data_IF_989052777704
#
_entry.id   IF_989052777704
#
_cell.length_a   1.000
_cell.length_b   1.000
_cell.length_c   1.000
_cell.angle_alpha   90.00
_cell.angle_beta   90.00
_cell.angle_gamma   90.00
#
_symmetry.space_group_name_H-M   'P 1'
#
loop_
_entity.id
_entity.type
_entity.pdbx_description
1 polymer ?
#
# COMPACT_ATOMS: atom_id res chain seq x y z
N UNK A 1 -14.72 -25.57 7.50
CA UNK A 1 -14.74 -24.47 7.56
C UNK A 1 -15.52 -23.81 7.17
N UNK A 2 -16.32 -23.05 8.34
CA UNK A 2 -17.46 -21.91 8.18
C UNK A 2 -17.15 -21.01 7.13
N UNK A 3 -17.69 -21.69 5.85
CA UNK A 3 -17.40 -20.52 4.40
C UNK A 3 -18.60 -19.21 4.71
N UNK A 4 -19.55 -19.27 5.86
CA UNK A 4 -20.21 -18.10 6.44
C UNK A 4 -19.47 -17.01 6.89
N UNK A 5 -18.68 -17.44 7.95
CA UNK A 5 -17.99 -16.40 8.62
C UNK A 5 -16.51 -15.86 7.72
N UNK A 6 -16.16 -16.85 6.73
CA UNK A 6 -14.99 -16.41 5.85
C UNK A 6 -16.00 -14.88 4.76
N UNK A 7 -16.97 -15.14 4.14
CA UNK A 7 -17.56 -14.56 3.58
C UNK A 7 -18.23 -13.17 4.00
N UNK A 8 -18.60 -13.18 5.07
CA UNK A 8 -19.09 -12.14 6.36
C UNK A 8 -17.66 -10.97 6.74
N UNK A 9 -16.85 -11.64 6.92
CA UNK A 9 -15.26 -10.86 6.81
C UNK A 9 -14.96 -10.42 6.03
N UNK A 10 -14.66 -11.25 4.81
CA UNK A 10 -14.74 -10.56 3.59
C UNK A 10 -15.34 -9.14 3.08
N UNK A 11 -16.51 -9.52 3.15
CA UNK A 11 -18.40 -8.32 2.75
C UNK A 11 -18.14 -7.33 3.89
N UNK A 12 -17.68 -7.79 4.80
CA UNK A 12 -17.36 -6.20 5.81
C UNK A 12 -16.35 -5.52 5.70
N UNK A 13 -14.54 -6.22 5.24
CA UNK A 13 -13.62 -5.60 4.68
C UNK A 13 -13.92 -4.37 3.59
N UNK A 14 -14.64 -4.86 2.73
CA UNK A 14 -14.80 -4.30 1.68
C UNK A 14 -16.18 -3.57 1.15
N UNK A 15 -16.87 -3.88 2.54
CA UNK A 15 -18.25 -2.50 3.06
C UNK A 15 -17.71 -1.52 3.25
N UNK A 16 -16.80 -1.53 4.49
CA UNK A 16 -16.19 -0.56 5.46
C UNK A 16 -15.11 0.45 4.03
N UNK A 17 -14.22 -0.92 3.41
CA UNK A 17 -13.43 -0.26 2.11
C UNK A 17 -14.14 0.70 1.16
N UNK A 18 -15.16 0.35 0.57
CA UNK A 18 -16.31 0.92 -0.43
C UNK A 18 -16.86 1.90 0.07
N UNK A 19 -17.37 1.99 1.14
CA UNK A 19 -18.07 3.20 1.72
C UNK A 19 -16.90 4.08 2.16
N UNK A 20 -15.89 4.26 2.53
CA UNK A 20 -14.70 5.27 2.57
C UNK A 20 -13.98 5.99 1.24
N UNK A 21 -13.94 4.78 0.39
CA UNK A 21 -13.47 5.09 -1.17
C UNK A 21 -14.73 5.92 -1.55
N UNK A 22 -15.76 5.55 -1.33
CA UNK A 22 -16.82 6.65 -2.30
C UNK A 22 -17.20 7.73 -1.25
N UNK A 23 -16.79 8.10 -0.21
CA UNK A 23 -16.59 9.18 1.12
C UNK A 23 -15.35 10.51 0.70
N UNK A 24 -14.13 9.44 -0.12
CA UNK A 24 -13.26 9.78 -0.26
C UNK A 24 -13.08 10.64 -1.84
N UNK A 25 -13.78 9.91 -2.77
CA UNK A 25 -13.96 10.34 -4.00
C UNK A 25 -15.07 11.40 -4.08
N UNK A 26 -14.01 12.48 -4.36
CA UNK A 26 -14.65 13.94 -5.33
C UNK A 26 -15.28 13.67 -6.59
N UNK A 27 -16.50 14.21 -6.04
CA UNK A 27 -17.52 14.39 -8.15
C UNK A 27 -16.95 14.05 -8.98
N UNK A 28 -15.42 14.74 -9.36
CA UNK A 28 -15.06 14.51 -10.52
C UNK A 28 -13.89 13.57 -10.81
N UNK A 29 -13.82 12.60 -10.37
CA UNK A 29 -12.58 11.38 -9.96
C UNK A 29 -13.49 10.07 -10.27
N UNK A 30 -13.55 9.13 -12.01
CA UNK A 30 -13.76 7.82 -12.20
C UNK A 30 -12.90 7.15 -12.05
N UNK A 31 -13.48 6.22 -11.28
CA UNK A 31 -12.20 4.88 -10.72
C UNK A 31 -12.89 3.60 -11.81
N UNK A 32 -11.50 3.01 -12.32
CA UNK A 32 -12.24 2.08 -12.87
C UNK A 32 -13.18 0.79 -12.02
N UNK A 33 -13.51 -0.18 -11.92
CA UNK A 33 -14.01 -1.27 -11.17
C UNK A 33 -12.85 -1.96 -10.53
N UNK A 34 -11.59 -2.61 -11.62
CA UNK A 34 -10.54 -2.99 -10.58
C UNK A 34 -10.32 -2.17 -9.76
N UNK A 35 -9.96 -0.25 -9.98
CA UNK A 35 -9.55 0.61 -9.04
C UNK A 35 -10.46 0.45 -7.87
N UNK A 36 -11.96 0.27 -8.03
CA UNK A 36 -13.22 0.23 -6.71
C UNK A 36 -12.85 -0.90 -5.88
N UNK A 37 -12.82 -2.28 -6.50
CA UNK A 37 -12.47 -3.21 -5.62
C UNK A 37 -11.10 -3.32 -5.14
N UNK A 38 -9.95 -2.79 -5.78
CA UNK A 38 -8.70 -2.51 -4.97
C UNK A 38 -8.48 -1.92 -3.82
N UNK A 39 -8.90 -0.88 -4.02
CA UNK A 39 -9.19 0.57 -2.92
C UNK A 39 -10.59 0.32 -2.09
N UNK A 40 -10.95 -0.48 -2.08
CA UNK A 40 -11.82 -1.08 -1.48
C UNK A 40 -11.57 -2.14 -0.30
N UNK A 41 -10.65 -2.83 -1.05
CA UNK A 41 -9.80 -3.80 0.07
C UNK A 41 -8.69 -3.20 0.66
N UNK A 42 -8.21 -2.21 0.30
CA UNK A 42 -6.78 -1.47 0.91
C UNK A 42 -7.31 -0.50 2.18
N UNK A 43 -8.76 -0.01 1.94
CA UNK A 43 -9.01 1.13 2.85
C UNK A 43 -9.58 0.51 4.15
N UNK A 44 -10.65 -0.79 3.48
CA UNK A 44 -11.41 -2.10 4.13
C UNK A 44 -10.48 -2.60 5.48
N UNK A 45 -8.69 -2.95 5.11
CA UNK A 45 -7.96 -3.73 5.92
C UNK A 45 -7.66 -2.55 6.66
N UNK A 46 -6.96 -1.18 6.12
CA UNK A 46 -7.18 0.03 6.64
C UNK A 46 -8.34 0.33 8.28
N UNK A 47 -9.67 0.62 7.72
CA UNK A 47 -10.30 0.66 8.58
C UNK A 47 -10.57 -0.26 9.52
N UNK A 48 -10.84 -1.61 8.83
CA UNK A 48 -11.09 -2.30 10.33
C UNK A 48 -10.23 -2.64 11.56
N UNK A 49 -8.75 -2.51 10.71
CA UNK A 49 -7.71 -2.78 11.28
C UNK A 49 -7.95 -1.57 12.56
N UNK A 50 -7.80 -0.49 12.48
CA UNK A 50 -7.86 0.83 13.05
C UNK A 50 -9.22 1.17 14.30
N UNK A 51 -10.18 -0.07 13.55
CA UNK A 51 -11.64 -0.07 14.10
C UNK A 51 -11.34 -0.60 15.17
N UNK A 52 -10.98 -2.08 14.99
CA UNK A 52 -10.08 -3.00 16.21
C UNK A 52 -9.27 -2.32 16.99
N UNK A 53 -8.51 -1.93 16.85
CA UNK A 53 -7.69 -0.95 17.42
C UNK A 53 -8.14 -0.02 18.71
N UNK A 54 -8.97 0.74 18.47
CA UNK A 54 -9.66 1.93 18.98
C UNK A 54 -10.68 1.62 19.49
N UNK A 55 -11.63 0.88 19.15
CA UNK A 55 -12.64 -0.03 20.10
C UNK A 55 -12.37 -0.73 21.17
N UNK A 56 -11.22 -1.34 20.89
CA UNK A 56 -10.35 -2.72 21.63
C UNK A 56 -10.02 -1.86 23.09
N UNK A 57 -9.60 -0.63 23.24
CA UNK A 57 -9.76 0.36 24.40
C UNK A 57 -10.88 0.39 24.67
N UNK A 58 -12.19 -0.02 24.62
CA UNK A 58 -13.24 -0.08 25.41
C UNK A 58 -14.10 -0.83 25.68
N UNK A 59 -14.50 -1.82 24.30
CA UNK A 59 -14.77 -2.83 24.45
C UNK A 59 -14.02 -4.38 24.00
N UNK A 60 -14.52 -5.13 24.29
CA UNK A 60 -14.11 -6.78 23.69
C UNK A 60 -14.78 -7.74 23.72
N UNK A 61 -14.62 -8.78 23.37
CA UNK A 61 -15.50 -9.84 22.55
C UNK A 61 -16.76 -9.79 21.84
N UNK A 62 -17.63 -10.25 21.72
CA UNK A 62 -18.72 -9.72 21.25
C UNK A 62 -19.48 -8.81 21.14
N UNK A 63 -18.63 -7.71 21.86
CA UNK A 63 -19.11 -6.42 21.96
C UNK A 63 -18.29 -5.48 21.15
N UNK A 64 -16.73 -6.17 21.18
CA UNK A 64 -16.15 -5.10 19.67
C UNK A 64 -16.38 -5.81 18.52
N UNK A 65 -17.19 -7.08 18.60
CA UNK A 65 -16.90 -7.43 17.01
C UNK A 65 -18.25 -6.57 16.40
N UNK A 66 -18.96 -6.89 17.41
CA UNK A 66 -20.38 -6.59 16.99
C UNK A 66 -20.35 -4.56 16.32
N UNK A 67 -19.99 -4.01 17.43
CA UNK A 67 -19.39 -2.58 17.13
C UNK A 67 -18.61 -2.29 15.89
N UNK A 68 -17.37 -2.90 15.70
CA UNK A 68 -16.89 -2.63 14.56
C UNK A 68 -17.56 -3.22 13.50
N UNK A 69 -18.20 -4.51 13.20
CA UNK A 69 -19.23 -5.07 11.61
C UNK A 69 -20.69 -3.52 12.16
N UNK A 70 -21.22 -3.43 12.94
CA UNK A 70 -22.01 -2.17 12.91
C UNK A 70 -21.67 -1.23 12.17
N UNK A 71 -20.13 -0.60 12.59
CA UNK A 71 -19.57 0.82 11.69
C UNK A 71 -19.50 0.39 10.01
N UNK A 72 -18.71 -0.82 9.83
CA UNK A 72 -18.52 -1.33 8.39
C UNK A 72 -19.97 -1.82 7.42
N UNK A 73 -21.04 -2.15 8.31
CA UNK A 73 -21.91 -1.80 7.39
C UNK A 73 -22.73 -0.52 7.27
N UNK A 74 -22.69 0.23 8.18
CA UNK A 74 -22.77 1.60 7.87
C UNK A 74 -22.05 2.03 6.91
N UNK A 75 -21.20 2.04 6.87
CA UNK A 75 -20.08 2.69 5.76
C UNK A 75 -20.37 2.25 4.40
N UNK A 76 -20.76 0.91 4.67
CA UNK A 76 -21.13 0.25 3.05
C UNK A 76 -22.45 0.51 2.58
N UNK A 77 -23.38 0.66 3.40
CA UNK A 77 -24.74 1.80 3.26
C UNK A 77 -24.70 2.80 2.68
N UNK A 78 -23.68 2.96 3.57
CA UNK A 78 -23.65 5.16 2.69
C UNK A 78 -23.27 4.80 1.42
N UNK A 79 -22.05 3.78 1.28
CA UNK A 79 -21.30 3.78 0.01
C UNK A 79 -22.55 3.37 -1.28
N UNK A 80 -23.56 2.35 -0.72
CA UNK A 80 -24.15 2.03 -1.61
C UNK A 80 -25.05 3.34 -1.87
N UNK A 81 -25.64 4.21 -0.99
CA UNK A 81 -26.62 5.01 -1.05
C UNK A 81 -26.17 6.39 -2.22
N UNK A 82 -24.78 6.18 -2.01
CA UNK A 82 -24.12 7.18 -2.70
C UNK A 82 -23.51 6.98 -4.44
N UNK A 83 -23.60 5.61 -4.72
CA UNK A 83 -23.45 4.94 -5.77
C UNK A 83 -24.06 5.69 -6.75
N UNK A 84 -22.43 5.88 -7.36
CA UNK A 84 -23.25 6.66 -8.73
C UNK A 84 -22.97 5.37 -9.85
N UNK A 85 -23.60 5.43 -11.28
CA UNK A 85 -23.69 4.34 -11.71
C UNK A 85 -22.20 4.28 -12.64
N UNK A 86 -21.37 3.23 -12.68
CA UNK A 86 -20.00 2.93 -13.59
C UNK A 86 -20.59 2.92 -14.80
N UNK A 87 -19.97 4.13 -15.97
CA UNK A 87 -19.95 3.54 -16.98
C UNK A 87 -19.64 2.08 -17.64
N UNK A 88 -20.27 1.15 -17.97
CA UNK A 88 -19.35 -0.17 -18.51
C UNK A 88 -18.75 0.72 -19.57
N UNK A 89 -17.66 0.11 -20.36
CA UNK A 89 -16.25 0.13 -20.82
C UNK A 89 -16.51 -0.29 -22.24
N UNK A 90 -15.75 0.44 -23.21
CA UNK A 90 -15.59 0.57 -24.83
C UNK A 90 -15.93 -1.13 -25.04
N UNK A 91 -15.72 -1.59 -26.02
CA UNK A 91 -15.22 -2.89 -26.81
C UNK A 91 -14.15 -3.57 -26.75
N UNK A 92 -13.86 -4.32 -26.17
CA UNK A 92 -12.61 -5.09 -25.86
C UNK A 92 -12.21 -5.13 -26.89
N UNK A 93 -10.34 -5.27 -27.26
CA UNK A 93 -9.77 -5.40 -28.35
C UNK A 93 -9.28 -7.13 -28.10
N UNK A 94 -8.78 -7.96 -28.74
CA UNK A 94 -8.73 -9.24 -28.71
C UNK A 94 -7.54 -9.85 -27.94
N UNK A 95 -6.43 -8.88 -27.99
CA UNK A 95 -5.67 -9.27 -26.93
C UNK A 95 -5.78 -8.98 -25.38
N UNK A 96 -6.73 -7.66 -25.26
CA UNK A 96 -7.11 -7.98 -24.27
C UNK A 96 -8.58 -8.64 -23.36
N UNK A 97 -8.68 -9.27 -24.63
CA UNK A 97 -9.71 -10.68 -23.73
C UNK A 97 -8.59 -11.77 -23.94
N UNK A 98 -7.29 -11.90 -24.39
CA UNK A 98 -6.18 -12.67 -24.00
C UNK A 98 -5.66 -13.03 -22.73
N UNK A 99 -5.24 -11.22 -22.37
CA UNK A 99 -4.37 -11.19 -21.46
C UNK A 99 -5.48 -11.14 -19.97
N UNK A 100 -6.48 -10.98 -19.86
CA UNK A 100 -7.67 -11.20 -19.05
C UNK A 100 -7.48 -12.26 -18.32
N UNK A 101 -7.72 -13.52 -18.97
CA UNK A 101 -8.01 -14.76 -18.76
C UNK A 101 -6.30 -15.13 -18.12
N UNK A 102 -5.24 -14.77 -19.08
CA UNK A 102 -3.67 -15.03 -18.28
C UNK A 102 -3.72 -14.49 -17.04
N UNK A 103 -4.24 -13.33 -16.45
CA UNK A 103 -4.04 -12.76 -15.60
C UNK A 103 -4.91 -13.45 -14.52
N UNK A 104 -5.96 -14.23 -14.55
CA UNK A 104 -6.87 -14.79 -13.61
C UNK A 104 -6.07 -15.98 -13.44
N UNK A 105 -5.46 -16.70 -14.09
CA UNK A 105 -4.72 -17.98 -14.03
C UNK A 105 -4.06 -17.47 -13.02
N UNK A 106 -2.86 -16.48 -13.23
CA UNK A 106 -1.76 -16.29 -12.28
C UNK A 106 -2.33 -15.65 -10.60
N UNK A 107 -3.67 -15.10 -10.75
CA UNK A 107 -4.27 -14.68 -9.62
C UNK A 107 -4.42 -16.57 -8.76
N UNK A 108 -5.08 -17.18 -9.36
CA UNK A 108 -5.35 -18.65 -9.16
C UNK A 108 -4.16 -19.31 -8.78
N UNK A 109 -3.27 -19.06 -9.56
CA UNK A 109 -1.91 -19.40 -9.05
C UNK A 109 -1.31 -19.31 -7.86
N UNK A 110 -1.36 -17.73 -7.41
CA UNK A 110 -0.70 -17.47 -6.24
C UNK A 110 -2.09 -17.80 -5.03
N UNK A 111 -3.45 -17.46 -5.55
CA UNK A 111 -4.17 -17.97 -4.29
C UNK A 111 -3.76 -19.61 -4.01
N UNK A 112 -3.65 -21.11 -5.23
CA UNK A 112 -3.31 -22.08 -4.93
C UNK A 112 -1.90 -22.41 -3.92
N UNK A 113 -1.01 -21.38 -4.36
CA UNK A 113 0.50 -21.54 -3.71
C UNK A 113 0.22 -20.67 -2.33
N UNK A 114 -0.57 -19.98 -2.40
CA UNK A 114 -0.54 -19.33 -0.75
C UNK A 114 -1.30 -20.75 0.03
N UNK A 115 -2.42 -21.61 -0.20
CA UNK A 115 -2.46 -22.57 0.05
C UNK A 115 -1.63 -23.82 0.15
N UNK A 116 -1.14 -24.29 -0.68
CA UNK A 116 -0.37 -25.04 -0.19
C UNK A 116 0.94 -25.02 0.42
N UNK A 117 1.70 -23.64 1.14
CA UNK A 117 2.44 -23.05 1.49
C UNK A 117 2.04 -22.71 3.11
N UNK A 118 2.82 -23.19 3.78
CA UNK A 118 2.40 -22.87 5.78
C UNK A 118 2.76 -21.08 5.18
N UNK A 119 1.90 -20.12 6.17
CA UNK A 119 2.67 -18.91 6.53
C UNK A 119 4.40 -18.84 6.63
N UNK A 120 5.31 -17.95 6.15
CA UNK A 120 6.43 -18.30 5.98
C UNK A 120 6.79 -17.81 7.86
N UNK A 121 8.32 -17.86 7.90
CA UNK A 121 8.35 -17.31 9.47
C UNK A 121 8.30 -15.94 10.02
N UNK A 122 8.07 -14.59 9.01
CA UNK A 122 7.55 -13.08 10.02
C UNK A 122 6.33 -13.63 9.62
N UNK A 123 5.16 -14.55 8.62
CA UNK A 123 3.72 -14.56 8.60
C UNK A 123 3.57 -15.15 10.01
N UNK A 124 4.10 -16.17 10.72
CA UNK A 124 3.66 -16.60 11.70
C UNK A 124 3.74 -15.72 13.02
N UNK A 125 5.25 -14.97 12.94
CA UNK A 125 5.59 -14.86 14.51
C UNK A 125 5.81 -13.79 14.62
N UNK A 126 5.51 -12.31 13.26
CA UNK A 126 5.54 -11.00 13.66
C UNK A 126 3.42 -10.99 13.49
N UNK A 127 3.00 -11.85 12.96
CA UNK A 127 1.18 -11.19 12.31
C UNK A 127 0.40 -12.24 13.15
N UNK A 128 0.58 -13.66 12.46
CA UNK A 128 -0.42 -14.97 13.01
C UNK A 128 -0.52 -15.01 14.42
N UNK A 129 1.08 -14.71 14.76
CA UNK A 129 0.92 -14.98 16.73
C UNK A 129 -0.02 -13.65 17.21
N UNK A 130 0.32 -12.49 16.76
CA UNK A 130 -0.63 -11.56 17.46
C UNK A 130 -2.11 -11.53 17.42
N UNK A 131 -2.54 -12.06 16.14
CA UNK A 131 -3.64 -12.31 15.56
C UNK A 131 -4.79 -13.00 16.87
N UNK A 132 -3.76 -14.37 17.20
CA UNK A 132 -4.32 -15.45 17.87
C UNK A 132 -4.16 -14.73 19.21
N UNK A 133 -3.12 -14.03 19.81
CA UNK A 133 -3.08 -13.51 20.94
C UNK A 133 -4.38 -12.61 21.56
N UNK A 134 -4.69 -11.65 20.46
CA UNK A 134 -5.41 -11.05 20.26
C UNK A 134 -7.18 -11.65 20.31
N UNK A 135 -7.26 -12.79 19.51
CA UNK A 135 -8.33 -13.63 19.31
C UNK A 135 -8.64 -14.05 21.05
N UNK A 136 -7.68 -14.82 21.46
CA UNK A 136 -7.67 -15.72 23.30
C UNK A 136 -8.08 -14.35 24.00
N UNK A 137 -7.94 -13.20 23.77
CA UNK A 137 -8.22 -12.27 24.88
C UNK A 137 -9.19 -11.18 24.47
N UNK A 138 -10.66 -12.01 23.56
CA UNK A 138 -11.70 -10.97 23.04
C UNK A 138 -11.27 -10.22 22.07
N UNK A 139 -10.07 -9.71 21.23
CA UNK A 139 -10.07 -9.35 20.05
C UNK A 139 -9.01 -7.80 20.71
N UNK A 140 -8.59 -7.90 21.81
CA UNK A 140 -7.66 -6.80 22.25
C UNK A 140 -6.14 -7.45 22.63
N UNK A 141 -5.37 -7.05 22.07
CA UNK A 141 -3.68 -7.42 22.69
C UNK A 141 -3.68 -7.03 23.97
N UNK A 142 -3.13 -8.15 24.93
CA UNK A 142 -2.57 -7.69 26.47
C UNK A 142 -1.24 -6.72 26.65
N UNK A 143 -1.57 -5.98 27.23
CA UNK A 143 -0.34 -4.67 27.51
C UNK A 143 0.63 -5.53 27.79
N UNK A 144 0.78 -6.90 28.60
CA UNK A 144 1.83 -7.39 28.83
C UNK A 144 2.53 -7.98 27.71
N UNK A 145 2.06 -8.30 26.66
CA UNK A 145 2.21 -8.86 25.13
C UNK A 145 3.96 -7.76 24.82
N UNK A 146 3.43 -6.41 24.84
CA UNK A 146 4.44 -5.42 24.50
C UNK A 146 5.62 -5.60 25.17
N UNK A 147 5.90 -5.57 26.44
CA UNK A 147 6.70 -4.77 27.40
C UNK A 147 7.35 -6.78 27.79
N UNK A 148 6.84 -8.28 27.50
CA UNK A 148 7.52 -9.56 27.95
C UNK A 148 8.52 -9.16 26.73
N UNK A 149 9.52 -9.74 27.66
CA UNK A 149 10.96 -9.93 27.19
C UNK A 149 11.12 -11.55 25.97
N UNK A 150 10.00 -12.51 26.18
CA UNK A 150 9.59 -13.56 26.05
C UNK A 150 9.11 -13.57 24.64
N UNK A 151 8.32 -12.03 24.46
CA UNK A 151 8.25 -11.89 22.85
C UNK A 151 8.75 -11.15 21.69
N UNK A 152 10.11 -10.61 22.73
CA UNK A 152 10.88 -9.69 21.37
C UNK A 152 11.08 -10.24 20.18
N UNK A 153 10.98 -11.15 19.94
CA UNK A 153 11.10 -11.87 18.35
C UNK A 153 10.50 -11.70 17.66
N UNK A 154 9.07 -11.28 18.02
CA UNK A 154 7.65 -11.02 17.15
C UNK A 154 7.23 -9.55 17.13
N UNK A 155 8.56 -8.94 17.05
CA UNK A 155 8.77 -7.52 16.79
C UNK A 155 6.93 -6.76 17.61
N UNK A 156 7.01 -6.38 19.06
CA UNK A 156 6.12 -6.47 19.44
C UNK A 156 5.58 -4.43 19.23
N UNK A 157 6.76 -3.80 18.68
CA UNK A 157 6.68 -2.24 18.01
C UNK A 157 5.79 -2.69 16.34
N UNK A 158 5.76 -4.07 15.48
CA UNK A 158 5.21 -3.72 14.57
C UNK A 158 3.91 -3.30 14.57
N UNK A 159 2.91 -2.41 13.62
CA UNK A 159 2.05 -2.39 13.87
C UNK A 159 0.99 -3.24 13.27
N UNK A 160 -0.08 -2.82 13.67
CA UNK A 160 -1.17 -3.92 14.11
C UNK A 160 -2.07 -4.48 12.72
N UNK A 161 -2.23 -3.38 11.10
CA UNK A 161 -3.14 -3.72 10.42
C UNK A 161 -3.01 -4.49 9.83
N UNK A 162 -2.12 -6.16 9.63
CA UNK A 162 -2.10 -7.28 8.91
C UNK A 162 -2.51 -8.21 10.29
N UNK A 163 -2.17 -8.40 11.17
CA UNK A 163 -2.44 -8.71 12.77
C UNK A 163 -3.83 -8.45 12.72
N UNK A 164 -4.45 -7.33 12.91
CA UNK A 164 -5.79 -7.14 12.98
C UNK A 164 -6.95 -7.57 11.61
N UNK A 165 -6.80 -7.50 10.56
CA UNK A 165 -6.90 -8.25 9.20
C UNK A 165 -7.09 -9.72 9.64
N UNK A 166 -6.11 -10.18 10.01
CA UNK A 166 -5.87 -11.57 10.86
C UNK A 166 -7.43 -12.06 11.64
N UNK A 167 -7.23 -11.05 12.49
CA UNK A 167 -7.90 -11.48 13.92
C UNK A 167 -9.54 -11.42 13.31
N UNK A 168 -9.56 -9.90 12.08
CA UNK A 168 -11.10 -10.32 12.03
C UNK A 168 -11.55 -11.52 11.33
N UNK A 169 -11.01 -11.58 10.35
CA UNK A 169 -11.18 -13.49 9.93
C UNK A 169 -11.22 -14.50 10.83
N UNK A 170 -10.73 -14.42 12.07
CA UNK A 170 -10.81 -15.40 12.91
C UNK A 170 -11.72 -15.29 14.06
N UNK A 171 -12.53 -13.80 14.41
CA UNK A 171 -13.78 -13.39 14.96
C UNK A 171 -15.05 -14.15 14.37
N UNK A 172 -15.33 -13.76 12.69
CA UNK A 172 -16.17 -14.38 12.35
C UNK A 172 -16.19 -15.54 12.43
N UNK A 173 -14.70 -16.40 12.09
CA UNK A 173 -14.91 -18.20 11.91
C UNK A 173 -15.45 -18.37 13.36
N UNK A 174 -15.02 -17.81 14.35
CA UNK A 174 -15.20 -18.05 15.95
C UNK A 174 -14.01 -19.41 16.61
N UNK A 175 -13.33 -19.21 15.56
CA UNK A 175 -11.74 -19.74 15.85
C UNK A 175 -10.44 -19.11 14.88
N UNK A 176 -9.13 -19.26 15.86
CA UNK A 176 -8.16 -19.16 14.61
C UNK A 176 -8.05 -20.22 13.56
N UNK A 177 -7.85 -19.81 12.42
CA UNK A 177 -8.00 -20.50 11.77
C UNK A 177 -6.76 -20.25 10.48
N UNK A 178 -5.28 -20.50 10.49
CA UNK A 178 -4.40 -19.78 9.87
C UNK A 178 -4.47 -20.23 8.01
N UNK A 179 -5.74 -21.57 7.80
CA UNK A 179 -5.63 -21.43 6.38
C UNK A 179 -6.36 -20.76 5.50
N UNK A 180 -7.69 -19.96 6.47
CA UNK A 180 -8.26 -19.13 6.13
C UNK A 180 -7.35 -17.45 5.77
N UNK A 181 -6.63 -17.47 7.25
CA UNK A 181 -5.65 -16.39 7.37
C UNK A 181 -5.05 -15.57 5.72
N UNK A 182 -4.48 -16.90 5.45
CA UNK A 182 -3.42 -17.24 4.05
C UNK A 182 -4.17 -16.49 2.74
N UNK A 183 -5.23 -16.42 2.85
CA UNK A 183 -6.75 -15.64 2.14
C UNK A 183 -6.71 -14.28 2.30
N UNK A 184 -5.77 -13.66 2.82
CA UNK A 184 -5.61 -11.86 3.08
C UNK A 184 -4.61 -11.41 2.09
N UNK A 185 -3.05 -12.36 2.03
CA UNK A 185 -2.31 -11.96 1.17
C UNK A 185 -2.30 -11.86 -0.50
N UNK A 186 -3.21 -13.27 -1.25
CA UNK A 186 -3.25 -13.33 -2.08
C UNK A 186 -4.34 -12.20 -2.97
N UNK A 187 -5.32 -11.54 -1.76
CA UNK A 187 -6.48 -10.77 -2.22
C UNK A 187 -5.51 -8.98 -2.60
N UNK A 188 -4.22 -9.09 -1.19
CA UNK A 188 -3.13 -8.52 -2.20
C UNK A 188 -2.83 -8.27 -2.95
N UNK A 189 -2.74 -9.31 -3.79
CA UNK A 189 -1.98 -9.86 -4.84
C UNK A 189 -2.92 -8.97 -5.87
N UNK A 190 -3.80 -9.48 -5.79
CA UNK A 190 -5.15 -9.32 -6.33
C UNK A 190 -5.99 -7.87 -6.30
N UNK A 191 -5.41 -7.13 -5.79
CA UNK A 191 -5.24 -5.49 -5.33
C UNK A 191 -4.07 -4.64 -6.05
N UNK A 192 -2.91 -5.09 -6.12
CA UNK A 192 -1.67 -4.74 -6.53
C UNK A 192 -1.54 -5.05 -7.78
N UNK A 193 -2.25 -6.16 -8.54
CA UNK A 193 -2.61 -6.43 -10.08
C UNK A 193 -3.52 -5.53 -10.69
N UNK A 194 -4.43 -5.25 -10.08
CA UNK A 194 -5.61 -4.19 -10.67
C UNK A 194 -5.10 -2.80 -10.42
N UNK A 195 -4.74 -2.35 -9.61
CA UNK A 195 -3.83 -0.79 -9.44
C UNK A 195 -2.64 -0.89 -10.32
N UNK A 196 -1.89 -1.81 -10.96
CA UNK A 196 -0.37 -1.89 -11.58
C UNK A 196 -1.53 -1.47 -13.49
N UNK A 197 -2.39 -2.74 -13.50
CA UNK A 197 -3.38 -2.18 -14.45
C UNK A 197 -3.74 -1.34 -14.99
N UNK A 198 -4.56 -0.88 -13.54
CA UNK A 198 -5.37 0.76 -13.83
C UNK A 198 -4.35 2.09 -14.13
N UNK A 199 -3.38 2.32 -13.52
CA UNK A 199 -2.35 3.63 -12.84
C UNK A 199 -1.79 3.13 -14.42
N UNK A 200 -1.36 2.06 -14.72
CA UNK A 200 -0.60 1.76 -16.54
C UNK A 200 -1.71 2.07 -17.12
N UNK A 201 -2.83 1.55 -17.56
CA UNK A 201 -3.78 2.10 -18.31
C UNK A 201 -4.45 3.56 -18.29
N UNK A 202 -3.88 4.39 -17.46
CA UNK A 202 -4.10 5.76 -17.03
C UNK A 202 -2.98 6.54 -17.34
N UNK A 203 -1.79 5.70 -16.99
CA UNK A 203 -0.53 7.20 -17.63
C UNK A 203 -0.04 6.76 -18.80
N UNK A 204 -0.74 5.83 -19.67
CA UNK A 204 -0.42 5.54 -21.36
C UNK A 204 -1.50 5.05 -22.46
N UNK A 205 -2.38 5.60 -21.43
CA UNK A 205 -4.23 5.44 -22.06
C UNK A 205 -4.05 4.49 -23.11
N UNK A 206 -3.93 3.31 -22.63
CA UNK A 206 -3.67 2.00 -23.29
C UNK A 206 -3.88 1.08 -22.57
N UNK A 207 -5.56 0.79 -22.29
CA UNK A 207 -5.88 -0.62 -21.43
C UNK A 207 -5.10 -2.10 -21.96
N UNK A 208 -4.63 -2.42 -23.08
CA UNK A 208 -3.46 -3.74 -23.36
C UNK A 208 -2.43 -3.29 -22.38
N UNK A 209 -1.39 -2.07 -22.22
CA UNK A 209 -0.33 -1.97 -22.08
C UNK A 209 -0.90 -2.18 -19.97
N UNK A 210 -2.12 -1.69 -19.55
CA UNK A 210 -2.01 -2.20 -18.17
C UNK A 210 -2.20 -3.42 -17.80
N UNK A 211 -3.15 -4.56 -18.84
CA UNK A 211 -3.04 -5.52 -18.64
C UNK A 211 -1.72 -6.59 -18.43
N UNK A 212 -0.75 -5.93 -19.66
CA UNK A 212 0.33 -6.33 -20.17
C UNK A 212 1.28 -6.36 -18.71
N UNK A 213 1.30 -5.40 -18.09
CA UNK A 213 2.10 -4.75 -16.77
C UNK A 213 1.70 -5.63 -15.71
N UNK A 214 0.24 -6.16 -15.52
CA UNK A 214 -0.27 -6.71 -14.57
C UNK A 214 -0.04 -7.86 -15.07
N UNK A 215 0.15 -8.69 -15.87
CA UNK A 215 0.80 -10.51 -16.42
C UNK A 215 1.82 -10.10 -16.22
N UNK A 216 2.61 -8.90 -16.17
CA UNK A 216 4.30 -9.31 -16.14
C UNK A 216 4.84 -8.96 -14.52
N UNK A 217 3.89 -8.73 -13.60
CA UNK A 217 4.16 -8.79 -12.12
C UNK A 217 3.77 -10.05 -11.89
N UNK A 218 3.82 -11.55 -12.55
CA UNK A 218 3.91 -12.72 -11.83
C UNK A 218 5.25 -13.29 -12.00
N UNK A 219 5.84 -12.38 -13.01
CA UNK A 219 7.09 -13.01 -13.57
C UNK A 219 8.06 -11.83 -12.76
N UNK A 220 8.41 -11.47 -11.62
CA UNK A 220 8.71 -11.41 -10.54
C UNK A 220 9.04 -12.44 -9.72
N UNK A 221 10.28 -13.08 -9.36
CA UNK A 221 9.89 -14.68 -8.57
C UNK A 221 9.87 -14.02 -7.12
N UNK A 222 10.35 -12.83 -6.80
CA UNK A 222 10.75 -11.95 -5.96
C UNK A 222 9.31 -11.82 -5.32
N UNK A 223 8.22 -11.37 -5.62
CA UNK A 223 6.69 -10.90 -5.59
C UNK A 223 5.91 -12.61 -5.60
N UNK A 224 6.35 -13.61 -6.01
CA UNK A 224 5.14 -14.76 -6.65
C UNK A 224 5.47 -16.02 -5.73
N UNK A 225 6.84 -16.52 -5.79
CA UNK A 225 7.71 -17.70 -5.24
C UNK A 225 8.87 -17.49 -4.49
N UNK A 226 9.29 -16.60 -3.79
CA UNK A 226 10.40 -16.49 -2.41
C UNK A 226 10.25 -15.94 -1.72
N UNK A 227 11.20 -15.71 -0.57
CA UNK A 227 10.63 -15.20 0.50
C UNK A 227 10.23 -14.26 0.57
N UNK A 228 9.21 -13.86 1.76
CA UNK A 228 8.29 -12.93 1.93
C UNK A 228 7.28 -12.31 0.50
N UNK A 229 7.16 -13.17 -0.77
CA UNK A 229 6.32 -13.02 -1.90
C UNK A 229 4.68 -12.85 -0.89
N UNK A 230 4.02 -12.96 -2.28
CA UNK A 230 2.46 -12.56 -1.67
C UNK A 230 1.55 -13.99 -1.50
N UNK A 231 2.27 -14.87 -1.34
CA UNK A 231 1.74 -16.22 -1.23
C UNK A 231 2.43 -16.79 0.56
N UNK A 232 3.26 -15.63 1.03
CA UNK A 232 4.38 -16.23 2.09
C UNK A 232 3.50 -15.72 3.42
N UNK A 233 2.76 -14.64 3.24
CA UNK A 233 2.17 -14.31 4.41
C UNK A 233 2.81 -13.19 5.25
N UNK A 234 3.61 -12.44 4.49
CA UNK A 234 4.54 -11.21 5.18
C UNK A 234 3.62 -9.70 4.89
N UNK A 235 3.77 -9.37 5.20
CA UNK A 235 3.75 -7.48 5.45
C UNK A 235 4.21 -6.97 4.37
N UNK A 236 5.43 -7.48 3.75
CA UNK A 236 6.21 -6.53 2.57
C UNK A 236 5.17 -6.63 1.41
N UNK A 237 4.70 -7.15 0.95
CA UNK A 237 4.06 -7.33 -0.12
C UNK A 237 2.52 -6.27 -0.16
N UNK A 238 1.75 -6.53 1.20
CA UNK A 238 0.87 -5.44 1.40
C UNK A 238 1.32 -4.38 1.59
N UNK A 239 2.15 -3.64 2.25
CA UNK A 239 2.99 -2.36 2.25
C UNK A 239 3.16 -2.24 0.79
N UNK A 240 3.85 -2.88 -0.15
CA UNK A 240 4.00 -2.38 -1.25
C UNK A 240 3.07 -1.70 -2.56
N UNK A 241 1.94 -2.80 -1.94
CA UNK A 241 0.66 -2.18 -2.67
C UNK A 241 -0.24 -1.05 -2.34
N UNK A 242 -0.18 -0.57 -0.78
CA UNK A 242 -0.53 0.19 -0.22
C UNK A 242 0.69 1.65 -0.76
N UNK A 243 1.95 1.35 -0.87
CA UNK A 243 3.02 2.36 -1.57
C UNK A 243 2.49 2.86 -3.05
N UNK A 244 2.23 1.24 -4.07
CA UNK A 244 1.70 2.10 -5.25
C UNK A 244 0.53 2.88 -5.37
N UNK A 245 -0.33 2.11 -4.40
CA UNK A 245 -1.67 2.70 -4.18
C UNK A 245 -1.28 4.45 -3.52
N UNK A 246 -0.55 4.80 -2.94
CA UNK A 246 0.11 6.37 -2.25
C UNK A 246 0.72 6.77 -3.88
N UNK A 247 1.67 6.23 -4.62
CA UNK A 247 2.70 6.95 -5.68
C UNK A 247 1.69 7.25 -6.80
N UNK A 248 0.84 6.04 -7.41
CA UNK A 248 0.29 5.70 -8.32
C UNK A 248 -1.17 7.11 -8.22
N UNK A 249 -1.73 7.44 -6.72
CA UNK A 249 -2.57 8.70 -6.40
C UNK A 249 -2.21 9.85 -6.07
N UNK A 250 -0.60 10.45 -6.29
CA UNK A 250 0.14 11.34 -5.78
C UNK A 250 -0.71 12.76 -6.68
N UNK A 251 -1.56 12.77 -7.81
CA UNK A 251 -2.66 13.82 -8.12
C UNK A 251 -3.49 13.18 -7.83
N UNK A 252 -4.13 12.71 -7.11
CA UNK A 252 -5.91 11.93 -6.74
C UNK A 252 -6.14 12.52 -5.35
N UNK A 253 -7.20 12.59 -4.83
CA UNK A 253 -7.80 13.24 -3.79
C UNK A 253 -7.35 12.11 -2.10
N UNK A 254 -7.57 10.62 -2.83
CA UNK A 254 -7.48 9.57 -1.93
C UNK A 254 -6.43 9.11 -1.59
N UNK A 255 -5.00 9.96 -2.44
CA UNK A 255 -3.47 10.20 -1.81
C UNK A 255 -3.14 10.17 -0.39
N UNK A 256 -4.07 10.95 0.50
CA UNK A 256 -4.27 11.32 1.93
C UNK A 256 -4.15 9.97 2.90
N UNK A 257 -5.41 9.10 2.37
CA UNK A 257 -6.10 8.01 2.83
C UNK A 257 -5.09 7.00 2.58
N UNK A 258 -4.36 6.98 1.05
CA UNK A 258 -2.99 5.61 1.08
C UNK A 258 -1.93 5.99 1.94
N UNK A 259 -1.15 7.66 1.78
CA UNK A 259 -0.70 7.77 2.50
C UNK A 259 -0.46 7.41 3.71
N UNK A 260 -1.54 7.60 5.03
CA UNK A 260 -2.02 7.76 6.21
C UNK A 260 -1.97 6.09 6.41
N UNK A 261 -2.11 5.11 5.83
CA UNK A 261 -1.73 3.77 6.00
C UNK A 261 -0.53 3.11 6.00
N UNK A 262 0.13 3.48 5.67
CA UNK A 262 1.71 3.10 5.12
C UNK A 262 2.63 3.03 6.68
N UNK A 263 2.71 3.64 7.16
CA UNK A 263 3.11 3.53 8.69
C UNK A 263 2.04 2.96 9.68
N UNK A 264 0.66 2.15 9.35
CA UNK A 264 0.33 1.49 9.98
C UNK A 264 -0.16 -0.09 9.50
N UNK A 265 0.78 -0.07 8.63
CA UNK A 265 0.66 -1.80 8.13
C UNK A 265 2.48 -2.24 8.52
N UNK A 266 3.32 -1.67 8.44
CA UNK A 266 4.70 -2.34 8.83
C UNK A 266 5.23 -1.26 9.20
N UNK A 267 6.19 -1.59 9.91
CA UNK A 267 7.24 0.05 10.41
C UNK A 267 8.17 0.72 9.35
N UNK A 268 8.64 -0.43 8.26
CA UNK A 268 9.22 0.30 7.15
C UNK A 268 8.24 1.10 6.12
N UNK A 269 6.93 1.07 6.57
CA UNK A 269 6.12 2.14 6.05
C UNK A 269 6.35 3.58 6.13
N UNK A 270 6.49 3.64 7.82
CA UNK A 270 7.20 5.55 7.98
C UNK A 270 8.15 5.78 7.01
N UNK A 271 9.28 5.20 6.46
CA UNK A 271 9.94 5.25 5.35
C UNK A 271 8.99 5.60 3.81
N UNK A 272 8.60 4.88 3.81
CA UNK A 272 7.83 4.94 2.60
C UNK A 272 6.72 6.32 2.82
N UNK A 273 6.37 6.49 4.03
CA UNK A 273 5.35 7.33 4.20
C UNK A 273 5.95 9.01 4.01
N UNK A 274 7.49 8.97 4.21
CA UNK A 274 8.75 10.18 4.34
C UNK A 274 8.93 10.51 2.97
N UNK A 275 8.67 9.53 1.77
CA UNK A 275 9.55 9.69 0.81
C UNK A 275 7.91 10.11 0.16
N UNK A 276 6.87 9.26 0.38
CA UNK A 276 5.61 9.70 -0.80
C UNK A 276 5.16 10.84 -0.08
N UNK A 277 4.89 10.98 0.84
CA UNK A 277 5.19 12.65 1.98
C UNK A 277 5.92 13.94 1.37
N UNK A 278 7.00 13.79 1.18
CA UNK A 278 7.84 14.30 0.32
C UNK A 278 7.92 14.85 -1.23
N UNK A 279 7.34 13.44 -1.98
CA UNK A 279 7.21 13.64 -3.35
C UNK A 279 5.30 14.20 -3.94
N UNK A 280 4.55 14.35 -2.30
CA UNK A 280 3.60 14.71 -2.38
C UNK A 280 3.53 16.73 -2.22
N UNK A 281 4.60 17.05 -1.40
CA UNK A 281 4.97 18.33 -0.83
C UNK A 281 5.23 18.76 -1.94
N UNK A 282 5.92 18.06 -3.17
CA UNK A 282 7.30 18.64 -4.27
C UNK A 282 6.33 19.12 -5.07
N UNK A 283 5.11 18.09 -5.30
CA UNK A 283 3.95 18.15 -6.54
C UNK A 283 3.09 19.31 -6.16
N UNK A 284 2.77 19.52 -4.84
CA UNK A 284 1.99 20.72 -4.38
C UNK A 284 2.56 21.94 -4.76
N UNK A 285 4.01 21.99 -4.64
CA UNK A 285 4.82 23.19 -4.29
C UNK A 285 4.99 23.91 -6.05
N UNK A 286 5.15 22.88 -6.64
CA UNK A 286 5.43 22.73 -8.00
C UNK A 286 4.08 23.20 -8.46
N UNK A 287 3.07 22.73 -8.26
CA UNK A 287 1.73 23.05 -9.22
C UNK A 287 1.17 24.18 -8.91
N UNK A 288 1.85 24.89 -7.79
CA UNK A 288 1.40 26.07 -6.54
C UNK A 288 -0.16 26.39 -6.43
N UNK A 289 -0.38 24.53 -5.63
CA UNK A 289 -1.71 24.42 -5.24
C UNK A 289 -1.53 25.05 -3.77
N UNK A 290 -2.63 25.37 -3.07
CA UNK A 290 -3.00 25.89 -2.02
C UNK A 290 -2.59 25.25 -0.78
N UNK A 291 -1.49 25.74 0.44
CA UNK A 291 -0.92 25.17 1.23
C UNK A 291 -1.74 24.53 2.03
N UNK A 292 -3.26 24.47 2.12
CA UNK A 292 -4.44 23.78 2.70
C UNK A 292 -4.34 22.78 1.96
N UNK A 293 -3.51 22.03 1.23
CA UNK A 293 -2.91 20.96 0.40
C UNK A 293 -2.41 19.87 1.48
N UNK A 294 -1.96 20.54 2.25
CA UNK A 294 -0.70 20.01 3.61
C UNK A 294 -1.97 19.41 4.51
N UNK A 295 -2.51 19.64 4.37
CA UNK A 295 -3.93 18.96 5.53
C UNK A 295 -3.79 17.44 5.50
N UNK A 296 -3.79 17.02 3.82
CA UNK A 296 -3.98 15.84 3.70
C UNK A 296 -2.41 15.03 4.09
N UNK A 297 -1.87 15.23 4.86
CA UNK A 297 -0.59 14.92 5.52
C UNK A 297 -1.07 14.38 6.93
N UNK A 298 -1.52 15.20 7.68
CA UNK A 298 -2.20 14.94 8.93
C UNK A 298 -2.73 13.52 9.44
N UNK A 299 -3.60 13.15 8.82
CA UNK A 299 -4.07 11.85 9.22
C UNK A 299 -2.96 10.97 9.30
N UNK A 300 -2.24 10.51 8.54
CA UNK A 300 -0.50 9.70 8.67
C UNK A 300 0.54 10.33 9.90
N UNK A 301 0.55 11.83 9.78
CA UNK A 301 1.00 12.35 11.46
C UNK A 301 0.17 11.74 12.47
N UNK A 302 -1.13 11.87 12.26
CA UNK A 302 -1.80 11.12 13.78
C UNK A 302 -1.73 9.83 14.13
N UNK A 303 -1.66 8.85 13.13
CA UNK A 303 -1.22 7.66 13.51
C UNK A 303 0.18 7.40 13.57
N UNK A 304 0.97 7.60 13.18
CA UNK A 304 2.23 7.71 13.58
C UNK A 304 2.60 8.12 15.31
N UNK A 305 2.13 9.38 15.47
CA UNK A 305 1.64 9.97 16.80
C UNK A 305 0.86 9.28 17.60
N UNK A 306 -0.10 8.47 17.49
CA UNK A 306 -0.86 7.66 18.38
C UNK A 306 -0.58 6.22 18.44
N UNK A 307 0.33 5.58 17.19
CA UNK A 307 0.88 4.52 17.58
C UNK A 307 1.91 4.55 18.58
N UNK A 308 2.84 5.40 18.51
CA UNK A 308 3.94 5.87 19.21
C UNK A 308 3.58 6.25 20.74
N UNK A 309 2.43 6.70 20.87
CA UNK A 309 2.19 6.97 22.20
C UNK A 309 1.54 5.83 22.73
N UNK A 310 0.98 5.26 22.26
CA UNK A 310 0.43 3.93 22.53
C UNK A 310 1.60 2.55 22.99
N UNK A 311 2.35 2.74 22.23
CA UNK A 311 3.77 1.89 22.33
C UNK A 311 4.71 2.53 23.43
N UNK A 312 4.80 3.76 23.48
CA UNK A 312 5.41 3.91 24.79
C UNK A 312 4.47 4.26 26.26
N UNK A 313 2.62 4.06 26.08
CA UNK A 313 2.02 3.98 27.37
C UNK A 313 2.22 2.40 27.67
N UNK A 314 2.30 1.34 26.39
CA UNK A 314 2.54 -0.28 26.87
C UNK A 314 3.86 -0.57 27.21
N UNK A 315 4.56 0.37 27.37
CA UNK A 315 5.98 -0.18 28.01
C UNK A 315 6.94 -1.27 26.64
N UNK A 316 6.23 -0.82 25.22
CA UNK A 316 7.09 -1.89 24.20
C UNK A 316 8.11 -2.08 24.62
N UNK A 317 8.92 -3.14 24.13
CA UNK A 317 10.10 -3.54 23.94
C UNK A 317 10.82 -2.49 22.64
N UNK A 318 11.85 -2.39 22.54
CA UNK A 318 12.48 -1.76 21.15
C UNK A 318 13.32 -3.00 20.49
N UNK A 319 13.25 -2.84 18.96
CA UNK A 319 14.07 -3.26 18.24
C UNK A 319 15.74 -3.29 18.66
N UNK A 320 15.99 -4.54 18.56
CA UNK A 320 17.35 -4.45 19.31
C UNK A 320 18.36 -4.84 18.01
N UNK A 321 17.80 -4.84 16.47
CA UNK A 321 18.36 -5.28 15.28
C UNK A 321 19.38 -3.59 14.74
N UNK A 322 18.28 -2.79 15.48
CA UNK A 322 19.89 -1.12 14.60
C UNK A 322 20.40 -0.54 16.03
N UNK A 323 21.37 -0.52 15.78
CA UNK A 323 22.29 0.56 16.80
C UNK A 323 21.37 2.09 16.47
N UNK A 324 21.69 2.83 17.81
CA UNK A 324 21.30 4.18 17.66
C UNK A 324 21.61 5.14 16.93
N UNK A 325 20.35 5.51 15.69
CA UNK A 325 20.69 6.83 14.87
C UNK A 325 21.12 8.27 15.45
N UNK A 326 22.95 8.01 15.31
CA UNK A 326 23.17 9.45 15.65
C UNK A 326 24.34 9.26 14.57
N UNK A 327 25.50 10.85 14.72
CA UNK A 327 26.16 11.19 14.13
C UNK A 327 27.43 10.39 14.38
N UNK A 328 28.12 9.94 15.46
CA UNK A 328 28.91 9.21 16.06
C UNK A 328 28.57 7.45 15.95
N UNK A 329 27.43 6.94 15.88
CA UNK A 329 27.43 5.75 15.42
C UNK A 329 27.54 5.50 13.98
N UNK A 330 26.91 6.77 13.02
CA UNK A 330 27.35 6.71 11.26
C UNK A 330 28.68 7.25 11.39
N UNK A 331 29.64 7.98 11.48
CA UNK A 331 30.71 7.75 11.51
C UNK A 331 31.64 7.11 11.72
N UNK A 332 31.05 6.24 12.88
CA UNK A 332 31.60 4.66 12.80
C UNK A 332 31.52 3.42 12.21
N UNK A 333 30.50 4.00 11.50
CA UNK A 333 30.18 2.72 10.33
C UNK A 333 29.92 3.04 9.05
N UNK A 334 30.35 3.81 8.37
CA UNK A 334 30.43 4.91 7.04
C UNK A 334 31.00 3.92 6.46
N UNK A 335 32.29 3.08 6.81
CA UNK A 335 33.14 2.08 6.03
C UNK A 335 32.24 0.80 5.55
N UNK A 336 31.28 0.50 6.16
CA UNK A 336 30.03 0.00 5.33
C UNK A 336 29.43 -0.12 3.92
N UNK A 337 29.99 1.44 4.18
CA UNK A 337 28.73 1.78 2.87
C UNK A 337 28.92 1.51 1.32
N UNK A 338 30.58 1.35 1.17
CA UNK A 338 31.30 0.72 0.06
C UNK A 338 30.84 -1.37 0.14
N UNK A 339 30.86 -2.22 0.89
CA UNK A 339 29.99 -3.35 1.23
C UNK A 339 28.35 -3.40 0.53
N UNK A 340 27.82 -2.55 1.68
CA UNK A 340 26.36 -2.15 1.19
C UNK A 340 26.32 -2.37 -0.23
N UNK A 341 26.57 -1.04 -0.98
CA UNK A 341 26.53 -0.29 -2.10
C UNK A 341 26.50 -1.73 -3.27
N UNK A 342 28.09 -2.99 -2.98
CA UNK A 342 28.41 -3.76 -3.46
C UNK A 342 27.34 -5.23 -3.66
N UNK A 343 26.32 -5.15 -2.24
CA UNK A 343 25.36 -6.54 -1.79
C UNK A 343 24.37 -5.72 -2.67
N UNK A 344 24.11 -4.32 -2.80
CA UNK A 344 22.47 -4.10 -3.40
C UNK A 344 22.78 -4.06 -4.71
N UNK A 345 24.14 -4.07 -5.37
CA UNK A 345 24.16 -4.22 -6.84
C UNK A 345 24.37 -5.76 -7.10
N UNK A 346 24.81 -6.52 -6.37
CA UNK A 346 24.60 -7.90 -6.78
C UNK A 346 23.29 -8.17 -6.69
N UNK A 347 22.44 -7.60 -5.27
CA UNK A 347 20.87 -7.92 -5.36
C UNK A 347 20.36 -7.49 -6.73
N UNK A 348 20.35 -6.30 -7.36
CA UNK A 348 19.84 -6.24 -8.61
C UNK A 348 19.86 -6.93 -9.74
N UNK A 349 21.48 -7.95 -9.85
CA UNK A 349 21.59 -8.84 -10.88
C UNK A 349 21.44 -10.19 -10.57
N UNK A 350 20.87 -10.43 -9.17
CA UNK A 350 20.21 -11.64 -8.70
C UNK A 350 18.75 -12.29 -9.77
N UNK A 351 19.37 -12.79 -10.90
CA UNK A 351 18.09 -13.07 -12.34
C UNK A 351 17.27 -14.41 -11.19
N UNK A 352 17.57 -15.44 -10.41
CA UNK A 352 16.65 -16.12 -9.71
C UNK A 352 15.98 -15.43 -9.02
N UNK A 353 15.95 -14.27 -8.59
CA UNK A 353 15.01 -13.52 -7.16
C UNK A 353 14.28 -12.33 -8.26
N UNK A 354 14.69 -11.91 -9.45
CA UNK A 354 14.26 -10.77 -9.90
C UNK A 354 13.67 -10.61 -11.42
N UNK A 355 14.49 -11.83 -12.03
CA UNK A 355 13.99 -12.14 -13.46
C UNK A 355 15.14 -10.92 -13.82
N UNK A 356 14.30 -10.28 -15.29
CA UNK A 356 14.81 -9.13 -15.67
C UNK A 356 14.20 -7.59 -15.28
N UNK A 357 13.58 -7.85 -14.18
CA UNK A 357 12.70 -6.73 -13.76
C UNK A 357 13.91 -5.95 -13.38
N UNK A 358 14.61 -5.64 -12.84
CA UNK A 358 15.63 -4.50 -12.17
C UNK A 358 16.62 -4.06 -13.80
N UNK A 359 16.47 -5.01 -15.03
CA UNK A 359 17.13 -4.51 -15.90
C UNK A 359 16.32 -3.71 -16.47
N UNK A 360 15.30 -4.06 -16.81
CA UNK A 360 13.90 -2.94 -17.64
C UNK A 360 13.73 -1.84 -16.71
N UNK A 361 13.82 -2.01 -15.46
CA UNK A 361 13.80 -1.08 -14.82
C UNK A 361 15.27 0.67 -14.66
N UNK A 362 15.96 -0.42 -15.07
CA UNK A 362 17.09 0.66 -15.00
C UNK A 362 17.34 1.28 -16.83
N UNK A 363 17.18 0.36 -17.57
CA UNK A 363 16.47 1.00 -19.07
C UNK A 363 15.72 2.33 -18.94
N UNK A 364 14.69 1.86 -18.32
CA UNK A 364 13.61 2.80 -18.15
C UNK A 364 14.24 3.99 -17.61
N UNK A 365 14.49 3.76 -16.30
CA UNK A 365 15.07 5.15 -15.97
C UNK A 365 16.17 6.23 -16.54
N UNK A 366 16.93 5.28 -17.46
CA UNK A 366 17.82 6.20 -18.53
C UNK A 366 16.75 6.80 -19.50
N UNK A 367 15.68 6.01 -20.22
CA UNK A 367 14.87 6.55 -21.32
C UNK A 367 13.92 8.04 -20.42
N UNK A 368 13.78 8.11 -19.08
CA UNK A 368 12.96 8.70 -18.27
C UNK A 368 14.05 10.13 -17.87
N UNK A 369 14.83 10.23 -18.25
CA UNK A 369 16.08 11.14 -17.67
C UNK A 369 15.67 12.44 -19.14
N UNK A 370 15.60 11.98 -19.84
CA UNK A 370 14.99 13.85 -20.97
C UNK A 370 13.98 14.40 -20.57
N UNK A 371 13.46 13.11 -19.41
CA UNK A 371 12.26 14.07 -19.38
C UNK A 371 12.13 14.47 -17.51
N UNK A 372 13.21 14.94 -17.42
CA UNK A 372 12.80 15.11 -16.25
C UNK A 372 12.30 16.75 -15.74
N UNK A 373 11.75 17.08 -16.90
CA UNK A 373 11.23 18.64 -16.95
C UNK A 373 10.16 18.23 -16.23
N UNK A 374 9.52 17.25 -16.74
CA UNK A 374 8.06 16.84 -15.98
C UNK A 374 7.98 16.48 -14.20
N UNK A 375 7.45 17.55 -13.55
CA UNK A 375 7.59 17.07 -12.37
C UNK A 375 7.07 15.36 -11.51
N UNK A 376 5.79 14.80 -12.47
CA UNK A 376 5.51 14.22 -12.07
C UNK A 376 6.44 12.68 -12.55
N UNK A 377 7.34 12.82 -13.68
CA UNK A 377 8.77 12.15 -13.59
C UNK A 377 9.41 11.86 -12.56
N UNK A 378 9.98 13.18 -12.07
CA UNK A 378 10.82 13.40 -10.87
C UNK A 378 10.45 12.79 -9.87
N UNK A 379 8.69 13.07 -9.56
CA UNK A 379 8.21 12.36 -8.23
C UNK A 379 8.33 10.79 -8.45
N UNK A 380 8.18 10.27 -9.61
CA UNK A 380 7.85 8.54 -10.01
C UNK A 380 9.34 8.45 -9.28
N UNK A 381 10.33 8.87 -10.23
CA UNK A 381 11.93 8.31 -10.18
C UNK A 381 12.52 8.78 -7.94
N UNK A 382 12.13 9.65 -7.61
CA UNK A 382 12.23 10.09 -6.42
C UNK A 382 11.45 8.94 -5.10
N UNK A 383 10.23 8.70 -5.99
CA UNK A 383 9.57 7.28 -4.74
C UNK A 383 10.15 6.14 -5.51
N UNK A 384 10.95 5.85 -6.44
CA UNK A 384 11.51 4.62 -6.39
C UNK A 384 12.75 4.66 -5.98
N UNK A 385 13.33 5.66 -6.24
CA UNK A 385 15.03 5.98 -5.89
C UNK A 385 15.52 5.67 -4.26
N UNK A 386 14.63 7.17 -3.51
CA UNK A 386 14.52 6.98 -1.82
C UNK A 386 14.53 5.93 -1.57
N UNK A 387 13.36 5.42 -1.29
CA UNK A 387 13.35 4.63 -0.13
C UNK A 387 14.20 3.19 -0.41
N UNK A 388 14.67 3.07 -1.61
CA UNK A 388 15.96 1.85 -1.83
C UNK A 388 17.23 2.33 -0.92
N UNK A 389 17.37 3.76 -1.16
CA UNK A 389 18.65 4.76 -0.66
C UNK A 389 18.69 4.52 1.06
N UNK A 390 17.16 4.95 1.33
CA UNK A 390 17.42 5.34 2.97
C UNK A 390 17.00 3.46 3.43
N UNK A 391 16.65 2.58 2.80
CA UNK A 391 16.56 1.06 3.25
C UNK A 391 18.15 0.53 3.12
N UNK A 392 18.89 0.85 2.07
CA UNK A 392 20.53 0.95 2.17
C UNK A 392 21.25 1.24 3.45
N UNK A 393 20.74 2.63 3.85
CA UNK A 393 21.55 3.06 4.93
C UNK A 393 21.10 2.75 6.47
N UNK A 394 19.74 2.13 6.58
CA UNK A 394 19.40 1.26 7.30
C UNK A 394 20.86 0.51 8.10
N UNK A 395 21.63 -0.03 7.22
CA UNK A 395 22.31 -1.22 7.53
C UNK A 395 23.52 -0.84 8.01
N UNK A 396 23.84 0.30 7.49
CA UNK A 396 24.81 1.31 8.10
C UNK A 396 24.66 0.98 9.81
N UNK A 397 23.75 1.28 10.66
CA UNK A 397 23.59 1.13 12.05
C UNK A 397 22.89 -0.36 12.19
N UNK A 398 23.46 -1.43 11.46
CA UNK A 398 22.94 -2.56 11.78
C UNK A 398 23.47 -2.96 13.38
N UNK A 399 22.83 -3.75 14.02
CA UNK A 399 23.30 -4.35 15.60
C UNK A 399 23.77 -5.84 15.40
N UNK A 400 23.85 -6.48 14.04
CA UNK A 400 24.05 -7.53 13.99
C UNK A 400 25.57 -7.98 14.08
N UNK A 401 26.26 -9.00 14.76
CA UNK A 401 27.74 -9.21 14.54
C UNK A 401 28.43 -8.82 13.03
N UNK A 402 27.87 -9.86 11.92
CA UNK A 402 27.75 -9.99 10.83
C UNK A 402 26.44 -8.59 9.66
N UNK A 403 27.41 -7.48 9.83
CA UNK A 403 25.74 -6.95 9.10
C UNK A 403 25.41 -7.12 7.13
N UNK A 404 25.93 -7.94 6.65
CA UNK A 404 26.01 -8.03 5.36
C UNK A 404 24.83 -10.00 5.38
N UNK A 405 25.14 -10.57 6.84
CA UNK A 405 23.61 -11.42 7.08
C UNK A 405 22.70 -10.86 7.27
N UNK A 406 22.54 -9.87 8.11
CA UNK A 406 21.56 -8.61 8.04
C UNK A 406 20.56 -8.99 6.79
N UNK A 407 21.34 -7.71 5.74
CA UNK A 407 21.06 -7.45 4.44
C UNK A 407 20.53 -8.46 3.69
N UNK A 408 21.26 -9.92 3.89
CA UNK A 408 21.10 -11.08 2.63
C UNK A 408 19.85 -11.23 3.07
N UNK A 409 19.18 -11.34 4.34
CA UNK A 409 18.28 -12.19 4.86
C UNK A 409 16.89 -11.00 4.57
N UNK A 410 17.38 -9.73 4.04
CA UNK A 410 16.14 -8.82 4.42
C UNK A 410 16.27 -7.93 2.96
N UNK A 411 16.83 -7.54 2.54
CA UNK A 411 17.00 -6.39 1.09
C UNK A 411 15.97 -7.09 0.26
N UNK A 412 15.85 -8.13 -0.29
CA UNK A 412 15.41 -8.68 -1.51
C UNK A 412 13.80 -8.55 -1.20
N UNK A 413 13.41 -8.42 0.24
CA UNK A 413 11.82 -8.13 1.07
C UNK A 413 12.42 -6.57 0.68
N UNK A 414 12.75 -5.80 1.02
CA UNK A 414 12.56 -4.22 1.16
C UNK A 414 12.69 -3.96 -0.19
N UNK A 415 13.46 -4.31 -1.02
CA UNK A 415 13.20 -3.92 -2.50
C UNK A 415 12.36 -4.09 -3.02
N UNK A 416 11.40 -5.34 -2.53
CA UNK A 416 9.51 -5.84 -3.25
C UNK A 416 9.00 -4.30 -3.05
N UNK A 417 9.15 -3.52 -1.79
CA UNK A 417 7.95 -2.63 -1.70
C UNK A 417 8.12 -1.76 -2.87
N UNK A 418 9.13 -1.63 -3.61
CA UNK A 418 9.24 -0.58 -4.76
C UNK A 418 8.65 -1.25 -5.93
N UNK A 419 8.69 -2.25 -6.33
CA UNK A 419 8.79 -2.74 -7.16
C UNK A 419 7.42 -2.66 -8.18
N UNK A 420 6.52 -2.56 -7.77
CA UNK A 420 5.19 -2.34 -8.70
C UNK A 420 5.56 -0.39 -8.98
N UNK A 421 6.27 0.31 -8.02
CA UNK A 421 6.09 1.67 -8.94
C UNK A 421 7.54 1.74 -9.92
N UNK A 422 8.48 0.38 -9.87
CA UNK A 422 9.46 0.37 -10.71
C UNK A 422 8.12 -0.13 -12.20
N UNK A 423 7.08 -0.95 -12.84
CA UNK A 423 6.30 -1.21 -13.72
C UNK A 423 5.70 0.20 -13.69
N UNK A 424 5.65 1.49 -12.94
CA UNK A 424 4.81 2.62 -13.39
C UNK A 424 6.30 3.43 -14.05
N UNK A 425 7.34 3.31 -13.65
CA UNK A 425 8.46 3.93 -14.59
C UNK A 425 8.63 3.07 -15.81
N UNK A 426 8.48 2.13 -16.03
CA UNK A 426 9.13 1.44 -17.57
C UNK A 426 7.88 1.88 -18.49
N UNK A 427 6.24 1.74 -17.95
CA UNK A 427 5.09 2.36 -18.71
C UNK A 427 5.64 4.07 -19.33
N UNK A 428 5.82 4.40 -18.34
CA UNK A 428 6.22 5.66 -18.83
C UNK A 428 7.32 6.41 -19.28
N UNK A 429 8.42 5.57 -19.60
CA UNK A 429 9.51 5.26 -20.45
C UNK A 429 9.19 4.71 -21.82
N UNK A 430 7.91 3.72 -21.54
CA UNK A 430 7.76 3.37 -23.04
C UNK A 430 6.50 4.22 -24.16
N UNK A 431 5.40 4.71 -22.95
CA UNK A 431 4.44 5.73 -23.21
C UNK A 431 5.14 6.90 -24.27
N UNK A 432 5.79 6.80 -24.92
CA UNK A 432 6.39 8.06 -25.59
C UNK A 432 4.71 8.92 -26.34
N UNK A 433 4.90 10.02 -26.26
CA UNK A 433 4.12 10.36 -26.99
C UNK A 433 5.25 11.65 -27.56
N UNK A 434 5.83 11.47 -28.93
CA UNK A 434 6.27 12.54 -29.27
C UNK A 434 5.12 13.49 -29.82
N UNK A 435 4.81 14.40 -29.15
CA UNK A 435 3.89 15.62 -29.22
C UNK A 435 4.60 16.56 -30.39
N UNK A 436 4.67 15.88 -31.51
CA UNK A 436 5.07 16.62 -32.88
C UNK A 436 4.53 17.71 -32.97
N UNK A 437 3.70 17.82 -32.16
CA UNK A 437 3.18 19.23 -32.56
C UNK A 437 2.81 19.89 -31.64
N UNK A 438 3.51 21.47 -31.21
CA UNK A 438 3.04 22.20 -30.06
C UNK A 438 1.62 23.34 -30.82
N UNK A 439 0.79 22.41 -31.29
CA UNK A 439 -0.28 23.25 -31.73
C UNK A 439 -1.01 23.13 -30.50
N UNK A 440 -0.84 24.75 -29.91
CA UNK A 440 -1.70 25.43 -29.07
C UNK A 440 -3.01 24.66 -28.38
N UNK A 441 -2.77 23.44 -27.66
CA UNK A 441 -4.03 23.10 -27.45
C UNK A 441 -4.49 24.10 -26.46
N UNK A 442 -5.47 25.25 -26.73
CA UNK A 442 -6.16 25.56 -25.86
C UNK A 442 -6.87 24.90 -25.07
N UNK A 443 -6.27 24.85 -23.88
CA UNK A 443 -6.80 23.69 -22.39
C UNK A 443 -8.30 24.37 -22.71
N UNK A 444 -9.27 23.89 -22.79
CA UNK A 444 -10.32 24.25 -22.67
C UNK A 444 -10.61 24.41 -21.12
N UNK A 445 -11.09 25.58 -21.28
CA UNK A 445 -10.97 26.27 -20.17
C UNK A 445 -11.65 25.65 -19.04
N UNK A 446 -10.76 26.46 -17.83
CA UNK A 446 -11.30 27.06 -16.65
C UNK A 446 -12.94 25.49 -16.35
N UNK A 447 -12.53 25.00 -15.46
CA UNK A 447 -13.91 24.68 -14.37
C UNK A 447 -13.53 25.92 -13.72
N UNK A 448 -14.00 26.70 -13.86
CA UNK A 448 -14.47 27.93 -13.21
C UNK A 448 -15.12 27.40 -11.75
N UNK A 449 -13.89 27.35 -10.76
CA UNK A 449 -15.19 27.60 -9.36
C UNK A 449 -15.52 28.59 -9.22
N UNK A 450 -16.82 29.07 -9.98
CA UNK A 450 -18.07 30.15 -9.57
C UNK A 450 -18.41 29.84 -8.85
N UNK A 451 -17.04 30.31 -7.22
CA UNK A 451 -17.98 30.82 -5.84
C UNK A 451 -19.80 31.32 -6.18
N UNK A 452 -20.64 30.41 -6.01
CA UNK A 452 -22.12 30.79 -5.80
C UNK A 452 -22.57 31.51 -5.44
N UNK A 453 -22.31 33.41 -5.07
CA UNK A 453 -22.52 34.62 -4.89
C UNK A 453 -23.94 34.66 -4.72
N UNK A 454 -24.61 33.97 -4.22
CA UNK A 454 -25.98 34.68 -3.95
C UNK A 454 -26.03 35.93 -3.84
N UNK A 455 -26.48 36.99 -5.06
CA UNK A 455 -26.77 37.98 -4.66
C UNK A 455 -28.82 37.71 -4.89
N UNK A 456 -29.27 38.20 -4.08
CA UNK A 456 -30.50 38.23 -4.14
C UNK A 456 -31.03 39.83 -4.42
N UNK A 457 -31.37 39.94 -5.72
CA UNK A 457 -31.76 41.35 -6.09
C UNK A 457 -33.05 40.86 -6.60
N UNK A 458 -34.38 41.48 -5.82
CA UNK A 458 -35.96 41.52 -7.18
C UNK A 458 -35.55 42.43 -7.32
N UNK A 459 -35.48 42.56 -8.56
CA UNK A 459 -36.07 44.09 -9.29
C UNK A 459 -37.73 43.13 -9.99
N UNK A 460 -38.72 44.02 -9.64
CA UNK A 460 -39.85 43.62 -9.98
C UNK A 460 -40.26 44.99 -10.43
N UNK A 461 -40.57 45.05 -11.55
CA UNK A 461 -41.58 46.34 -12.06
C UNK A 461 -41.47 45.95 -13.44
N UNK A 462 -42.28 46.07 -14.48
CA UNK A 462 -44.02 46.05 -14.21
C UNK A 462 -44.33 45.34 -15.69
N UNK A 463 -45.33 45.04 -15.60
CA UNK A 463 -46.90 44.91 -16.47
C UNK A 463 -48.24 44.73 -16.13
#
# INVERSE_FOLDING_TARGET
>A
MNAIGLFGAFATLFAAGYGLLVLLIHRSARLSLAEQIAFSWLFGTGAVSLLLWAFGFFADGLLLQGLVSFVCISLGMVGWNLKKPSQIRSKARWFEVVLTPVIAIEIAIVFYLSFVHTLGWDGLLNWEIKARYAFANGGVLPAAYFSDTGRAFSHPEYPLAIPFTELWLYLWLGEPNQFCAKTIFPAFYVAGTFLVAAFTARLSRRTWLGLLMAALLFFVPQITVEVGCASAGYADFPLSVFYLAAAGCLFCAFYAACLALLPWVKRDGLILWIVAAACGVFVILWRRKSPLSLVAFLPGIVIICAWRLYLNAMHALQAVDFLPFNLKTFRTHVDRATPLLSALLAEFCNLPTWSLFWFIVAVAFLYALPRMRDPGVVALLLALIAPIVLYLSLYLFSSWPNYLDHVGLSISRLLMQVVPVGFLLIVLAVSRRPQKHPHRVQMLNRATCAIARSERTAVVELA
#
